data_IF_875336185655
#
_entry.id   IF_875336185655
#
_cell.length_a   1.000
_cell.length_b   1.000
_cell.length_c   1.000
_cell.angle_alpha   90.00
_cell.angle_beta   90.00
_cell.angle_gamma   90.00
#
_symmetry.space_group_name_H-M   'P 1'
#
loop_
_entity.id
_entity.type
_entity.pdbx_description
1 polymer ?
#
# COMPACT_ATOMS: atom_id res chain seq x y z
N UNK A 1 -0.36 -18.09 52.64
CA UNK A 1 1.26 -18.01 51.94
C UNK A 1 1.34 -19.09 51.04
N UNK A 2 1.34 -18.28 49.93
CA UNK A 2 1.76 -18.74 48.63
C UNK A 2 1.94 -17.99 47.48
N UNK A 3 2.46 -16.76 47.37
CA UNK A 3 2.81 -15.96 46.20
C UNK A 3 3.06 -16.65 44.94
N UNK A 4 2.35 -17.16 44.06
CA UNK A 4 3.20 -17.60 42.82
C UNK A 4 2.32 -16.38 41.87
N UNK A 5 4.11 -15.61 41.64
CA UNK A 5 4.36 -14.35 40.74
C UNK A 5 4.03 -15.17 39.14
N UNK A 6 2.83 -14.29 38.31
CA UNK A 6 2.99 -14.87 36.98
C UNK A 6 3.37 -14.24 36.27
N UNK A 7 5.08 -13.79 36.40
CA UNK A 7 5.41 -13.61 35.19
C UNK A 7 5.76 -13.61 33.33
N UNK A 8 4.14 -13.74 33.21
CA UNK A 8 3.88 -13.92 31.27
C UNK A 8 3.30 -13.30 30.64
N UNK A 9 4.07 -12.18 30.11
CA UNK A 9 3.96 -11.45 29.11
C UNK A 9 5.07 -9.97 29.25
N UNK A 10 6.41 -10.32 28.09
CA UNK A 10 6.83 -8.85 27.64
C UNK A 10 7.24 -9.62 26.26
N UNK A 11 7.95 -10.81 25.66
CA UNK A 11 8.47 -11.16 24.45
C UNK A 11 8.47 -11.26 23.15
N UNK A 12 6.85 -10.46 22.92
CA UNK A 12 6.47 -10.36 21.71
C UNK A 12 6.54 -8.90 21.61
N UNK A 13 6.42 -7.92 22.57
CA UNK A 13 6.48 -6.26 22.50
C UNK A 13 8.00 -5.96 21.36
N UNK A 14 9.50 -6.68 22.06
CA UNK A 14 10.59 -6.06 22.03
C UNK A 14 11.18 -6.14 20.20
N UNK A 15 10.68 -7.05 19.74
CA UNK A 15 11.06 -7.72 18.52
C UNK A 15 10.26 -6.50 17.69
N UNK A 16 8.96 -7.11 17.64
CA UNK A 16 8.25 -5.65 17.01
C UNK A 16 8.57 -4.47 16.92
N UNK A 17 8.56 -3.59 17.85
CA UNK A 17 9.13 -2.33 18.19
C UNK A 17 10.54 -1.79 17.46
N UNK A 18 11.87 -3.16 17.61
CA UNK A 18 12.52 -2.53 16.52
C UNK A 18 12.35 -2.48 14.70
N UNK A 19 11.41 -3.18 14.20
CA UNK A 19 11.60 -3.56 13.64
C UNK A 19 10.90 -1.87 12.65
N UNK A 20 9.52 -1.43 13.55
CA UNK A 20 9.15 -0.07 12.94
C UNK A 20 10.07 1.00 13.42
N UNK A 21 11.26 0.90 14.08
CA UNK A 21 12.19 2.31 14.15
C UNK A 21 13.12 1.80 12.79
N UNK A 22 13.56 1.36 12.02
CA UNK A 22 14.18 1.25 11.08
C UNK A 22 13.11 0.54 9.27
N UNK A 23 12.23 1.02 9.17
CA UNK A 23 11.79 1.23 8.07
C UNK A 23 12.41 1.64 7.17
N UNK A 24 12.80 1.50 6.02
CA UNK A 24 13.73 2.05 4.95
C UNK A 24 13.10 1.10 3.59
N UNK A 25 12.68 2.57 2.95
CA UNK A 25 11.96 1.97 1.40
C UNK A 25 13.09 1.76 0.34
N UNK A 26 12.95 0.75 -0.40
CA UNK A 26 13.73 0.37 -1.56
C UNK A 26 14.23 -0.60 -0.78
N UNK A 27 14.55 -1.60 0.51
CA UNK A 27 14.90 -2.85 0.84
C UNK A 27 14.41 -3.61 0.72
N UNK A 28 15.04 -4.56 0.27
CA UNK A 28 14.15 -6.23 0.27
C UNK A 28 14.23 -6.56 1.75
N UNK A 29 13.23 -7.28 2.56
CA UNK A 29 13.13 -7.53 3.35
C UNK A 29 12.15 -9.38 3.56
N UNK A 30 12.18 -9.86 4.75
CA UNK A 30 11.68 -11.18 4.77
C UNK A 30 10.77 -10.87 6.11
N UNK A 31 9.52 -10.85 5.92
CA UNK A 31 8.59 -11.28 6.55
C UNK A 31 7.81 -12.67 7.15
N UNK A 32 8.05 -13.16 8.37
CA UNK A 32 8.28 -14.62 8.25
C UNK A 32 6.56 -14.13 9.49
N UNK A 33 5.37 -14.74 8.30
CA UNK A 33 4.19 -14.88 8.52
C UNK A 33 3.83 -15.53 10.04
N UNK A 34 4.40 -16.66 10.58
CA UNK A 34 4.66 -17.43 11.63
C UNK A 34 4.74 -16.40 12.90
N UNK A 35 5.85 -15.40 12.81
CA UNK A 35 6.16 -14.61 13.41
C UNK A 35 5.88 -13.43 14.16
N UNK A 36 5.19 -12.70 13.02
CA UNK A 36 4.88 -11.37 13.02
C UNK A 36 3.51 -11.11 12.86
N UNK A 37 2.91 -10.37 13.09
CA UNK A 37 1.59 -9.88 12.97
C UNK A 37 1.29 -9.43 11.35
N UNK A 38 1.22 -10.16 10.26
CA UNK A 38 1.58 -9.42 9.02
C UNK A 38 -0.19 -9.29 8.45
N UNK A 39 -0.25 -8.53 7.94
CA UNK A 39 -1.39 -7.95 7.69
C UNK A 39 -1.55 -7.69 5.96
N UNK A 40 -1.58 -8.92 5.14
CA UNK A 40 -1.26 -9.08 4.00
C UNK A 40 -2.89 -8.22 3.35
N UNK A 41 -2.99 -7.14 2.16
CA UNK A 41 -3.67 -6.45 1.80
C UNK A 41 -3.43 -7.55 0.08
N UNK A 42 -4.32 -7.15 -0.68
CA UNK A 42 -4.38 -7.49 -2.29
C UNK A 42 -5.53 -6.44 -2.85
N UNK A 43 -6.83 -6.77 -2.33
CA UNK A 43 -7.89 -6.34 -2.83
C UNK A 43 -8.61 -5.35 -2.14
N UNK A 44 -9.87 -4.38 -2.63
CA UNK A 44 -10.41 -3.60 -2.21
C UNK A 44 -11.31 -4.13 -1.44
N UNK A 45 -11.47 -5.44 -1.28
CA UNK A 45 -12.67 -6.22 -0.80
C UNK A 45 -12.08 -7.08 0.14
N UNK A 46 -10.40 -7.00 0.59
CA UNK A 46 -10.18 -7.70 1.58
C UNK A 46 -10.18 -7.26 2.98
N UNK A 47 -10.59 -8.25 3.99
CA UNK A 47 -10.67 -7.96 5.36
C UNK A 47 -10.16 -9.13 6.22
N UNK A 48 -9.70 -8.33 7.43
CA UNK A 48 -9.45 -8.75 8.76
C UNK A 48 -9.64 -8.40 9.70
N UNK A 49 -9.96 -9.86 10.68
CA UNK A 49 -10.21 -9.49 12.09
C UNK A 49 -11.58 -8.47 11.90
N UNK A 50 -12.30 -8.04 10.94
CA UNK A 50 -13.14 -7.45 10.48
C UNK A 50 -12.93 -5.99 10.20
N UNK A 51 -11.77 -5.85 10.17
CA UNK A 51 -11.38 -4.42 9.72
C UNK A 51 -11.23 -4.49 7.53
N UNK A 52 -11.56 -3.88 7.47
CA UNK A 52 -11.41 -3.96 5.90
C UNK A 52 -10.25 -3.72 5.64
N UNK A 53 -9.56 -4.02 4.35
CA UNK A 53 -8.17 -3.63 3.72
C UNK A 53 -7.87 -2.90 2.42
N UNK A 54 -9.18 -1.80 1.88
CA UNK A 54 -8.90 -1.12 1.04
C UNK A 54 -7.82 -0.14 1.04
N UNK A 55 -6.50 -0.90 1.53
CA UNK A 55 -5.41 0.24 1.38
C UNK A 55 -4.95 0.61 0.15
N UNK A 56 -5.01 -0.25 -1.10
CA UNK A 56 -4.12 -0.37 -2.28
C UNK A 56 -4.40 1.05 -2.64
N UNK A 57 -3.49 1.42 -3.72
CA UNK A 57 -3.36 2.79 -4.51
C UNK A 57 -4.58 2.56 -5.59
N UNK A 58 -4.97 1.15 -6.20
CA UNK A 58 -5.99 1.50 -6.80
C UNK A 58 -7.62 1.40 -6.50
N UNK A 59 -7.59 1.25 -4.86
CA UNK A 59 -9.06 1.81 -4.13
C UNK A 59 -9.65 3.07 -4.32
N UNK A 60 -10.92 3.00 -4.77
CA UNK A 60 -11.80 3.96 -4.78
C UNK A 60 -12.28 4.68 -3.28
N UNK A 61 -12.78 5.22 -3.09
CA UNK A 61 -13.98 5.48 -2.14
C UNK A 61 -12.99 6.48 -1.28
N UNK A 62 -11.55 6.67 -1.16
CA UNK A 62 -11.10 7.86 -0.27
C UNK A 62 -10.58 9.23 -1.22
N UNK A 63 -11.42 9.82 -2.23
CA UNK A 63 -11.01 11.09 -2.30
C UNK A 63 -10.05 11.79 -1.63
N UNK A 64 -8.65 12.83 -2.54
CA UNK A 64 -8.33 13.93 -1.33
C UNK A 64 -7.54 15.10 -2.78
N UNK A 65 -7.57 15.87 -2.01
CA UNK A 65 -6.97 17.18 -2.63
C UNK A 65 -5.54 17.17 -2.81
N UNK A 66 -4.86 17.53 -4.01
CA UNK A 66 -3.97 17.78 -4.21
C UNK A 66 -3.79 18.75 -5.13
N UNK A 67 -2.63 19.58 -4.81
CA UNK A 67 -2.63 21.26 -5.25
C UNK A 67 -3.89 21.32 -5.93
N UNK A 68 -5.10 21.54 -5.01
CA UNK A 68 -6.35 22.10 -5.73
C UNK A 68 -7.24 20.99 -6.81
N UNK A 69 -6.39 19.91 -7.23
CA UNK A 69 -7.34 19.27 -7.78
C UNK A 69 -7.52 17.82 -6.89
N UNK A 70 -8.87 17.36 -6.98
CA UNK A 70 -9.40 15.99 -6.76
C UNK A 70 -9.13 15.03 -7.17
N UNK A 71 -8.14 14.17 -6.70
CA UNK A 71 -8.02 12.81 -6.66
C UNK A 71 -8.78 11.37 -6.03
N UNK A 72 -9.36 10.51 -7.39
CA UNK A 72 -10.37 9.44 -6.50
C UNK A 72 -9.62 8.30 -6.49
N UNK A 73 -8.19 8.56 -6.28
CA UNK A 73 -6.90 7.03 -5.90
C UNK A 73 -5.67 7.53 -5.86
N UNK A 74 -4.94 7.48 -4.80
CA UNK A 74 -3.61 7.11 -5.09
C UNK A 74 -2.83 6.97 -6.16
N UNK A 75 -3.46 6.06 -6.71
CA UNK A 75 -2.62 5.54 -8.29
C UNK A 75 -2.98 6.88 -9.11
N UNK A 76 -3.52 7.43 -9.51
CA UNK A 76 -3.83 8.39 -10.09
C UNK A 76 -2.51 9.93 -10.20
N UNK A 77 -2.87 9.77 -8.96
CA UNK A 77 -1.53 11.06 -8.10
C UNK A 77 -0.48 10.75 -8.34
N UNK A 78 -0.04 9.00 -8.36
CA UNK A 78 1.31 8.82 -8.42
C UNK A 78 1.54 8.89 -9.61
N UNK A 79 0.59 8.77 -11.11
CA UNK A 79 0.90 8.22 -12.60
C UNK A 79 1.45 9.81 -12.63
N UNK A 80 0.48 10.74 -12.45
CA UNK A 80 0.57 12.06 -12.37
C UNK A 80 2.28 12.73 -12.27
N UNK A 81 2.85 12.07 -11.57
CA UNK A 81 3.85 12.29 -10.84
C UNK A 81 4.90 11.99 -11.83
N UNK A 82 4.60 11.02 -13.09
CA UNK A 82 5.84 10.33 -13.73
C UNK A 82 5.69 11.46 -15.18
N UNK A 83 4.75 12.43 -15.15
CA UNK A 83 4.29 13.70 -16.26
C UNK A 83 5.06 14.59 -15.47
N UNK A 84 5.54 14.91 -14.80
CA UNK A 84 5.44 16.10 -13.65
C UNK A 84 7.22 16.35 -13.72
N UNK A 85 7.55 16.86 -14.76
CA UNK A 85 8.73 17.21 -15.01
C UNK A 85 9.14 18.81 -15.51
N UNK A 86 7.85 19.10 -15.87
CA UNK A 86 7.42 20.25 -16.87
C UNK A 86 6.07 20.58 -16.82
N UNK A 87 5.31 21.93 -16.94
CA UNK A 87 4.32 21.92 -17.25
C UNK A 87 3.21 22.03 -18.27
N UNK A 88 4.35 21.71 -19.50
CA UNK A 88 3.99 21.11 -20.64
C UNK A 88 3.07 20.04 -21.01
N UNK A 89 3.28 18.85 -20.07
CA UNK A 89 3.03 17.27 -19.58
C UNK A 89 1.54 17.52 -19.04
N UNK A 90 0.72 18.86 -18.57
CA UNK A 90 -0.64 18.94 -17.96
C UNK A 90 -1.67 18.15 -18.90
N UNK A 91 -2.04 17.59 -19.56
CA UNK A 91 -3.10 17.44 -20.87
C UNK A 91 -2.81 15.93 -20.60
N UNK A 92 -1.47 15.28 -20.10
CA UNK A 92 -1.25 13.91 -19.82
C UNK A 92 -1.67 13.82 -18.36
N UNK A 93 -1.26 14.52 -17.53
CA UNK A 93 -1.71 14.54 -16.10
C UNK A 93 -3.44 14.54 -15.70
N UNK A 94 -3.51 15.41 -16.77
CA UNK A 94 -5.12 15.16 -17.22
C UNK A 94 -5.95 14.43 -17.29
N UNK A 95 -5.69 13.40 -18.08
CA UNK A 95 -5.90 12.56 -19.12
C UNK A 95 -6.09 11.34 -17.65
N UNK A 96 -4.99 11.76 -17.20
CA UNK A 96 -4.70 10.37 -15.74
C UNK A 96 -6.02 10.64 -14.78
N UNK A 97 -5.94 11.93 -13.94
CA UNK A 97 -6.47 11.86 -13.11
C UNK A 97 -8.08 11.85 -13.65
N UNK A 98 -8.62 12.21 -14.40
CA UNK A 98 -10.19 12.32 -15.03
C UNK A 98 -10.73 11.07 -15.49
N UNK A 99 -9.78 9.86 -15.62
CA UNK A 99 -10.00 8.32 -15.90
C UNK A 99 -10.39 7.91 -14.64
N UNK A 100 -11.67 7.22 -14.47
CA UNK A 100 -12.71 6.89 -13.30
C UNK A 100 -11.87 5.33 -12.95
N UNK A 101 -11.32 4.69 -13.73
CA UNK A 101 -10.90 3.49 -13.44
C UNK A 101 -8.92 3.64 -13.93
N UNK A 102 -8.69 3.63 -12.37
CA UNK A 102 -6.92 3.78 -12.09
C UNK A 102 -6.66 3.04 -12.82
N UNK A 103 -6.80 1.32 -12.94
CA UNK A 103 -6.44 0.67 -13.79
C UNK A 103 -6.11 0.48 -15.12
N UNK A 104 -6.82 1.62 -16.18
CA UNK A 104 -7.14 1.67 -17.30
C UNK A 104 -6.17 3.35 -17.20
N UNK A 105 -6.16 4.02 -16.30
CA UNK A 105 -5.37 5.10 -16.90
C UNK A 105 -3.50 4.47 -16.59
N UNK A 106 -3.56 3.42 -15.87
CA UNK A 106 -2.37 2.52 -15.55
C UNK A 106 -1.91 2.02 -17.34
N UNK A 107 -3.15 1.08 -17.70
CA UNK A 107 -2.49 0.32 -18.50
C UNK A 107 -2.81 1.21 -20.53
N UNK A 108 -3.33 1.93 -20.16
CA UNK A 108 -3.84 2.67 -21.61
C UNK A 108 -3.30 3.81 -21.50
N UNK A 109 -3.37 5.08 -20.56
CA UNK A 109 -3.20 6.38 -20.76
C UNK A 109 -1.74 6.45 -20.67
N UNK A 110 -0.87 6.08 -19.75
CA UNK A 110 0.63 5.84 -18.88
C UNK A 110 0.99 5.18 -20.07
N UNK A 111 0.85 3.98 -20.63
CA UNK A 111 1.07 3.13 -21.82
C UNK A 111 1.64 3.54 -23.10
N UNK A 112 0.54 4.58 -23.66
CA UNK A 112 0.53 5.78 -25.03
C UNK A 112 2.06 6.58 -24.82
N UNK A 113 1.81 7.33 -23.28
CA UNK A 113 3.00 8.34 -23.06
C UNK A 113 4.03 7.86 -22.53
N UNK A 114 4.54 6.45 -22.56
CA UNK A 114 6.03 6.16 -21.99
C UNK A 114 6.88 7.02 -22.37
N UNK A 115 7.00 7.49 -23.29
CA UNK A 115 8.35 8.26 -23.74
C UNK A 115 7.93 9.32 -23.29
N UNK A 116 7.82 10.24 -22.57
CA UNK A 116 7.22 11.78 -21.80
C UNK A 116 7.43 11.10 -20.36
N UNK A 117 7.51 9.96 -20.00
CA UNK A 117 7.95 9.48 -18.20
C UNK A 117 9.72 10.65 -18.58
N UNK A 118 9.26 11.18 -16.89
CA UNK A 118 10.51 12.19 -16.89
C UNK A 118 11.85 10.86 -16.11
N UNK A 119 12.98 11.20 -16.64
CA UNK A 119 13.88 10.42 -16.93
C UNK A 119 14.47 9.87 -15.58
N UNK A 120 14.13 11.00 -14.64
CA UNK A 120 14.61 10.63 -13.15
C UNK A 120 13.99 10.24 -12.07
N UNK A 121 12.91 9.46 -12.62
CA UNK A 121 11.50 9.04 -11.91
C UNK A 121 11.86 8.08 -11.15
N UNK A 122 12.73 7.02 -11.39
CA UNK A 122 13.30 6.25 -10.72
C UNK A 122 13.76 6.88 -9.13
N UNK A 123 14.48 7.39 -9.21
CA UNK A 123 15.28 8.52 -8.24
C UNK A 123 13.68 8.64 -7.25
N UNK A 124 12.96 9.53 -8.09
CA UNK A 124 11.85 10.44 -6.78
C UNK A 124 10.53 9.30 -6.46
N UNK A 125 10.18 8.24 -7.25
CA UNK A 125 9.04 7.71 -7.36
C UNK A 125 9.00 6.89 -5.76
N UNK A 126 9.64 7.13 -4.64
CA UNK A 126 9.20 5.91 -3.95
C UNK A 126 8.88 7.43 -2.69
N UNK A 127 9.65 8.28 -2.33
CA UNK A 127 9.45 9.79 -1.97
C UNK A 127 8.25 9.98 -2.54
N UNK A 128 7.94 10.32 -3.60
CA UNK A 128 6.74 10.83 -4.56
C UNK A 128 5.28 9.96 -4.17
N UNK A 129 5.78 8.71 -3.99
CA UNK A 129 4.33 8.14 -3.29
C UNK A 129 4.30 8.21 -1.89
N UNK A 130 5.59 8.07 -0.82
CA UNK A 130 5.14 8.69 -0.01
C UNK A 130 4.38 10.05 0.38
N UNK A 131 4.61 11.12 -0.09
CA UNK A 131 4.21 12.42 0.04
C UNK A 131 2.48 12.17 -0.63
N UNK A 132 1.93 11.46 -1.60
CA UNK A 132 0.93 11.57 -2.33
C UNK A 132 0.08 10.38 -1.18
N UNK A 133 0.12 9.42 -0.54
CA UNK A 133 -0.29 8.67 0.34
C UNK A 133 -0.33 9.21 1.12
N UNK A 134 0.42 10.52 2.18
CA UNK A 134 0.29 11.02 3.21
C UNK A 134 -0.48 12.24 3.16
N UNK A 135 -1.07 12.71 1.85
CA UNK A 135 -1.65 13.42 1.43
C UNK A 135 -3.05 12.88 1.50
N UNK A 136 -3.28 11.59 1.33
CA UNK A 136 -4.17 11.07 1.01
C UNK A 136 -4.85 11.08 3.01
N UNK A 137 -3.58 10.24 3.49
CA UNK A 137 -3.96 10.26 4.87
C UNK A 137 -4.33 11.36 5.49
N UNK A 138 -3.67 12.46 5.56
CA UNK A 138 -4.60 13.98 5.92
C UNK A 138 -5.52 14.68 4.95
N UNK A 139 -5.68 14.50 3.70
CA UNK A 139 -7.07 15.07 3.09
C UNK A 139 -8.16 14.33 3.08
N UNK A 140 -7.75 12.87 3.72
CA UNK A 140 -9.36 12.53 4.11
C UNK A 140 -9.51 11.29 5.18
N UNK A 141 -10.61 11.44 6.07
CA UNK A 141 -11.11 10.95 7.06
C UNK A 141 -11.16 9.51 7.53
N UNK A 142 -11.56 9.29 6.51
CA UNK A 142 -11.80 7.99 6.57
C UNK A 142 -10.83 6.76 6.42
N UNK A 143 -9.84 6.86 5.32
CA UNK A 143 -8.74 6.01 4.72
C UNK A 143 -7.93 6.61 6.38
N UNK A 144 -7.84 7.92 6.84
CA UNK A 144 -7.22 7.63 8.42
C UNK A 144 -7.44 6.90 9.06
N UNK A 145 -9.04 6.97 9.89
CA UNK A 145 -9.46 6.43 10.43
C UNK A 145 -9.25 4.28 10.22
N UNK A 146 -9.31 4.53 8.87
CA UNK A 146 -9.19 3.09 8.56
C UNK A 146 -7.60 2.67 9.01
N UNK A 147 -6.84 3.28 8.29
CA UNK A 147 -5.08 2.94 8.45
C UNK A 147 -5.22 3.16 10.04
N UNK A 148 -5.61 3.92 11.06
CA UNK A 148 -5.39 3.89 12.96
C UNK A 148 -6.16 2.71 13.04
N UNK A 149 -7.35 2.26 12.60
CA UNK A 149 -7.77 1.36 12.97
C UNK A 149 -7.06 -0.31 12.97
N UNK A 150 -6.13 -0.07 12.24
CA UNK A 150 -5.17 -1.38 11.73
C UNK A 150 -3.97 -1.42 13.50
N UNK A 151 -3.91 -2.48 13.87
CA UNK A 151 -3.44 -2.86 15.23
C UNK A 151 -1.58 -2.18 14.85
N UNK A 152 -0.90 -1.63 16.06
CA UNK A 152 0.10 -0.75 16.13
C UNK A 152 1.15 -2.03 15.71
N UNK A 153 1.07 -2.69 16.22
CA UNK A 153 2.18 -4.62 15.83
C UNK A 153 1.90 -5.21 14.49
N UNK A 154 1.24 -4.34 14.08
CA UNK A 154 0.25 -5.27 12.73
C UNK A 154 2.03 -4.55 11.21
N UNK A 155 2.42 -5.82 10.96
CA UNK A 155 3.18 -5.74 9.39
C UNK A 155 2.00 -5.55 8.74
N UNK A 156 1.95 -4.19 7.88
CA UNK A 156 1.44 -4.23 6.59
C UNK A 156 2.04 -4.66 5.52
N UNK A 157 1.64 -5.56 4.71
CA UNK A 157 2.25 -6.00 3.23
C UNK A 157 1.54 -5.80 2.04
N UNK A 158 1.72 -5.09 1.09
CA UNK A 158 1.01 -5.30 -0.23
C UNK A 158 1.40 -6.57 -0.83
N UNK A 159 0.27 -7.87 -0.49
CA UNK A 159 0.47 -8.78 -0.96
C UNK A 159 0.46 -9.36 -2.66
N UNK A 160 1.73 -9.35 -3.41
CA UNK A 160 2.00 -9.68 -4.73
C UNK A 160 2.01 -10.61 -4.96
N UNK A 161 1.48 -11.95 -4.31
CA UNK A 161 2.16 -13.02 -4.31
C UNK A 161 1.33 -14.04 -5.89
N UNK A 162 0.31 -13.26 -6.20
CA UNK A 162 -0.35 -13.23 -7.33
C UNK A 162 0.19 -13.12 -8.76
N UNK A 163 0.63 -11.80 -8.47
CA UNK A 163 1.33 -10.80 -9.65
C UNK A 163 2.73 -11.37 -10.30
N UNK A 164 2.62 -10.90 -11.87
CA UNK A 164 3.51 -11.27 -12.13
C UNK A 164 3.78 -9.95 -12.84
N UNK A 165 5.55 -9.52 -13.08
CA UNK A 165 5.72 -8.47 -13.33
C UNK A 165 7.27 -8.18 -12.45
N UNK A 166 8.28 -7.37 -12.99
CA UNK A 166 9.38 -7.27 -12.31
C UNK A 166 9.55 -5.98 -11.30
N UNK A 167 8.25 -5.14 -11.20
CA UNK A 167 8.13 -3.66 -10.44
C UNK A 167 7.20 -4.87 -9.11
N UNK A 168 6.12 -6.08 -9.19
CA UNK A 168 5.28 -6.87 -8.13
C UNK A 168 6.14 -6.77 -6.44
N UNK A 169 7.52 -6.97 -6.98
CA UNK A 169 8.63 -6.94 -5.55
C UNK A 169 8.77 -5.43 -5.15
N UNK A 170 9.05 -5.11 -5.97
CA UNK A 170 9.30 -3.08 -5.30
C UNK A 170 8.33 -3.00 -4.28
N UNK A 171 6.76 -2.38 -4.80
CA UNK A 171 5.94 -2.56 -3.93
C UNK A 171 5.57 -3.24 -3.04
N UNK A 172 5.24 -4.73 -3.28
CA UNK A 172 4.82 -5.65 -2.70
C UNK A 172 6.13 -6.75 -2.17
N UNK A 173 5.25 -7.81 -1.57
CA UNK A 173 6.08 -9.11 -1.55
C UNK A 173 5.38 -10.28 -2.09
N UNK A 174 5.80 -11.42 -1.96
CA UNK A 174 5.49 -12.87 -2.15
C UNK A 174 5.72 -13.20 -0.99
N UNK A 175 4.84 -14.52 -0.80
CA UNK A 175 4.97 -15.06 -0.45
C UNK A 175 4.48 -16.64 -1.37
N UNK A 176 5.33 -17.71 -1.76
CA UNK A 176 5.52 -19.09 -1.99
C UNK A 176 4.41 -19.79 -1.45
N UNK A 177 5.32 -20.07 0.28
CA UNK A 177 4.32 -21.04 0.86
C UNK A 177 2.60 -20.66 0.99
N UNK A 178 2.33 -19.40 1.04
CA UNK A 178 1.18 -19.31 1.23
C UNK A 178 0.05 -19.40 0.15
N UNK A 179 0.70 -19.14 -1.31
CA UNK A 179 0.06 -19.12 -2.63
C UNK A 179 0.21 -20.80 -2.72
N UNK A 180 0.97 -21.87 -2.32
CA UNK A 180 0.78 -22.84 -1.96
C UNK A 180 -0.35 -23.49 -1.38
N UNK A 181 -0.40 -23.18 -0.34
CA UNK A 181 -1.50 -23.53 0.81
C UNK A 181 -2.90 -22.92 0.27
N UNK A 182 -3.31 -21.78 -0.50
CA UNK A 182 -4.20 -21.53 -1.04
C UNK A 182 -4.47 -22.10 -1.97
N UNK A 183 -3.91 -22.43 -2.67
CA UNK A 183 -3.79 -22.71 -4.11
C UNK A 183 -4.53 -24.93 -3.50
N UNK A 184 -3.90 -24.98 -2.34
CA UNK A 184 -4.20 -26.43 -1.87
C UNK A 184 -5.63 -26.33 -1.75
N UNK A 185 -6.14 -25.46 -0.68
CA UNK A 185 -7.48 -25.36 -0.06
C UNK A 185 -8.51 -24.86 -0.97
N UNK A 186 -7.85 -24.68 -2.00
CA UNK A 186 -8.82 -24.26 -2.94
C UNK A 186 -9.08 -25.67 -4.10
N UNK A 187 -8.45 -26.44 -3.87
CA UNK A 187 -8.82 -27.63 -4.76
C UNK A 187 -9.45 -28.60 -4.06
N UNK A 188 -9.18 -28.49 -3.04
CA UNK A 188 -10.09 -29.01 -1.99
C UNK A 188 -11.64 -28.49 -1.99
N UNK A 189 -11.50 -27.24 -1.52
CA UNK A 189 -13.23 -26.64 -1.98
C UNK A 189 -14.40 -27.26 -3.54
N UNK A 190 -12.75 -26.71 -4.43
CA UNK A 190 -13.87 -27.66 -5.84
C UNK A 190 -14.16 -28.44 -5.65
N UNK A 191 -13.62 -29.69 -5.26
CA UNK A 191 -13.77 -31.09 -4.70
C UNK A 191 -14.98 -31.37 -3.85
N UNK A 192 -15.21 -30.91 -2.90
CA UNK A 192 -15.97 -30.55 -2.12
C UNK A 192 -17.40 -30.14 -1.89
N UNK A 193 -17.61 -29.58 -3.42
CA UNK A 193 -18.70 -28.72 -3.59
C UNK A 193 -19.16 -28.67 -4.92
N UNK A 194 -19.37 -29.60 -5.89
CA UNK A 194 -19.00 -30.05 -7.19
C UNK A 194 -19.83 -29.56 -8.14
N UNK A 195 -21.28 -29.01 -7.34
CA UNK A 195 -22.49 -28.88 -7.72
C UNK A 195 -22.50 -27.15 -7.29
N UNK A 196 -22.04 -26.41 -6.44
CA UNK A 196 -22.32 -25.26 -5.63
C UNK A 196 -22.17 -24.73 -7.11
N UNK A 197 -22.52 -23.08 -7.08
CA UNK A 197 -23.07 -22.25 -8.32
C UNK A 197 -21.56 -21.47 -8.09
N UNK A 198 -21.18 -21.03 -9.62
CA UNK A 198 -19.60 -20.71 -9.68
C UNK A 198 -19.46 -19.44 -8.83
N UNK A 199 -20.86 -18.82 -8.47
CA UNK A 199 -20.57 -17.44 -7.48
C UNK A 199 -20.82 -17.53 -6.11
N UNK A 200 -21.13 -18.63 -5.73
CA UNK A 200 -21.08 -18.65 -4.24
C UNK A 200 -19.72 -19.65 -3.87
N UNK A 201 -19.43 -20.46 -4.73
CA UNK A 201 -17.88 -20.75 -4.90
C UNK A 201 -17.04 -20.22 -4.97
N UNK A 202 -16.88 -18.62 -5.73
CA UNK A 202 -15.84 -18.27 -5.35
C UNK A 202 -16.06 -17.15 -4.24
N UNK A 203 -17.21 -16.67 -3.64
CA UNK A 203 -17.28 -16.08 -2.27
C UNK A 203 -16.62 -17.05 -1.25
N UNK A 204 -17.27 -18.84 -1.44
CA UNK A 204 -16.48 -19.18 0.15
C UNK A 204 -14.86 -19.59 0.12
N UNK A 205 -14.39 -19.73 -1.62
CA UNK A 205 -12.92 -19.59 -2.24
C UNK A 205 -12.35 -18.20 -1.34
N UNK A 206 -13.03 -17.39 -1.63
CA UNK A 206 -12.04 -15.93 -0.91
C UNK A 206 -12.26 -15.85 0.34
N UNK A 207 -12.97 -16.60 1.08
CA UNK A 207 -13.62 -16.43 2.54
C UNK A 207 -12.07 -17.25 3.12
N UNK A 208 -12.44 -18.66 2.89
CA UNK A 208 -11.53 -19.46 3.15
C UNK A 208 -10.06 -19.43 2.92
N UNK A 209 -10.15 -19.31 1.97
CA UNK A 209 -8.30 -18.80 1.35
C UNK A 209 -7.86 -17.29 1.98
N UNK A 210 -8.47 -16.33 2.45
CA UNK A 210 -8.68 -15.44 3.40
C UNK A 210 -8.46 -15.56 5.05
N UNK A 211 -8.45 -16.62 5.41
CA UNK A 211 -8.55 -17.12 6.91
C UNK A 211 -7.08 -17.99 6.76
N UNK A 212 -6.43 -18.34 5.72
CA UNK A 212 -4.76 -18.60 5.64
C UNK A 212 -3.96 -17.24 5.57
N UNK A 213 -3.02 -16.82 6.50
CA UNK A 213 -2.51 -16.07 6.72
C UNK A 213 -1.28 -16.23 7.92
N UNK A 214 -0.77 -17.14 8.37
CA UNK A 214 0.25 -16.98 9.17
C UNK A 214 1.33 -18.41 8.55
N UNK A 215 1.33 -18.68 7.56
CA UNK A 215 2.24 -19.62 6.53
C UNK A 215 3.28 -18.54 5.94
N UNK A 216 4.46 -19.20 5.80
CA UNK A 216 5.71 -18.87 4.94
C UNK A 216 6.31 -17.60 5.37
N UNK A 217 6.65 -17.16 4.48
CA UNK A 217 7.61 -15.54 4.55
C UNK A 217 7.60 -15.37 3.50
N UNK A 218 6.72 -13.80 3.57
CA UNK A 218 6.44 -12.68 2.66
C UNK A 218 8.31 -12.19 2.10
N UNK A 219 8.11 -12.14 1.15
CA UNK A 219 10.04 -11.47 0.64
C UNK A 219 9.82 -10.67 -0.50
N UNK A 220 10.03 -8.97 -0.45
CA UNK A 220 10.44 -7.57 -1.54
C UNK A 220 10.43 -6.77 -0.56
N UNK A 221 10.41 -5.67 -1.40
CA UNK A 221 10.72 -4.30 -0.82
C UNK A 221 9.43 -4.00 0.01
N UNK A 222 8.43 -5.01 0.05
CA UNK A 222 6.87 -4.02 0.17
C UNK A 222 7.07 -2.91 0.06
N UNK A 223 7.30 -1.81 -0.64
CA UNK A 223 7.17 -0.34 -0.40
C UNK A 223 5.63 0.26 -0.21
N UNK A 224 4.96 -0.45 -0.90
CA UNK A 224 3.85 0.39 -0.20
C UNK A 224 3.22 -0.27 1.20
N UNK A 225 3.40 -0.80 1.85
CA UNK A 225 3.46 -1.42 2.99
C UNK A 225 4.05 -0.33 3.94
N UNK A 226 5.08 -0.24 4.03
CA UNK A 226 6.31 -0.04 4.38
C UNK A 226 5.80 1.90 4.28
N UNK A 227 5.34 2.22 3.17
CA UNK A 227 4.71 3.46 3.09
C UNK A 227 3.54 4.12 4.18
N UNK A 228 2.34 2.98 4.25
CA UNK A 228 1.50 2.96 5.03
C UNK A 228 1.75 2.57 6.68
N UNK A 229 2.45 1.89 6.99
CA UNK A 229 3.19 1.83 8.07
C UNK A 229 3.83 2.98 8.55
N UNK A 230 4.81 4.25 7.60
CA UNK A 230 5.31 5.34 8.02
C UNK A 230 4.29 6.53 8.09
N UNK A 231 3.25 6.45 7.59
CA UNK A 231 2.33 7.32 7.41
C UNK A 231 1.24 6.83 8.84
N UNK A 232 0.65 5.90 8.91
CA UNK A 232 0.47 5.39 10.35
C UNK A 232 1.16 5.55 12.01
N UNK A 233 2.72 5.19 11.83
CA UNK A 233 3.38 5.97 13.09
C UNK A 233 3.08 7.53 13.07
N UNK A 234 3.20 8.02 12.07
CA UNK A 234 3.48 9.77 11.83
C UNK A 234 2.13 9.90 12.41
N UNK A 235 0.91 9.32 11.86
CA UNK A 235 -0.37 9.59 12.92
C UNK A 235 -0.84 9.63 14.04
N UNK A 236 -0.34 8.14 14.44
CA UNK A 236 -0.21 8.32 16.02
C UNK A 236 0.75 9.20 16.66
N UNK A 237 1.59 9.61 16.34
CA UNK A 237 2.46 10.36 16.82
C UNK A 237 2.25 11.70 16.66
N UNK A 238 1.25 12.22 15.77
CA UNK A 238 0.92 14.02 15.51
C UNK A 238 2.18 14.53 14.47
N UNK A 239 2.67 13.81 13.57
CA UNK A 239 4.02 14.13 13.24
C UNK A 239 3.79 13.84 11.68
N UNK A 240 5.21 14.43 10.64
CA UNK A 240 5.05 14.01 9.24
C UNK A 240 6.12 12.79 9.41
N UNK A 241 6.00 11.80 8.36
CA UNK A 241 6.33 10.69 7.53
C UNK A 241 7.90 11.49 7.09
N UNK A 242 8.36 10.48 7.21
CA UNK A 242 10.30 10.91 6.04
C UNK A 242 10.21 11.14 4.90
N UNK A 243 9.31 12.05 4.31
CA UNK A 243 9.22 12.36 3.36
C UNK A 243 10.80 13.13 3.17
N UNK A 244 11.17 13.12 2.10
CA UNK A 244 12.32 13.41 1.51
C UNK A 244 12.37 15.03 0.96
N UNK A 245 11.57 16.03 1.14
CA UNK A 245 10.95 17.11 0.68
C UNK A 245 12.27 18.20 -0.36
N UNK A 246 13.42 18.14 0.56
CA UNK A 246 14.77 18.63 -0.39
C UNK A 246 14.71 18.06 -1.73
N UNK A 247 14.65 16.43 -1.56
CA UNK A 247 14.66 16.02 -3.17
C UNK A 247 13.67 15.98 -3.90
N UNK A 248 12.29 16.73 -3.43
CA UNK A 248 11.09 16.84 -4.20
C UNK A 248 11.05 17.81 -4.78
N UNK A 249 11.51 18.76 -4.37
CA UNK A 249 11.80 20.40 -4.54
C UNK A 249 13.26 20.47 -5.37
N UNK A 250 14.55 20.01 -5.23
CA UNK A 250 15.27 19.95 -6.39
C UNK A 250 14.68 19.79 -7.80
N UNK A 251 13.79 18.71 -7.70
CA UNK A 251 13.47 17.74 -8.96
C UNK A 251 12.58 18.25 -9.71
N UNK A 252 11.91 19.41 -8.73
CA UNK A 252 10.74 20.30 -9.38
C UNK A 252 9.38 19.40 -10.07
N UNK A 253 8.56 19.28 -9.36
CA UNK A 253 7.02 18.59 -9.35
C UNK A 253 6.54 19.81 -9.95
N UNK A 254 6.14 19.43 -11.25
CA UNK A 254 5.01 20.09 -12.07
C UNK A 254 3.47 19.73 -12.16
N UNK A 255 2.63 19.85 -11.05
CA UNK A 255 1.04 19.28 -11.09
C UNK A 255 0.49 20.04 -12.12
N UNK A 256 -0.09 19.77 -12.85
CA UNK A 256 -1.54 20.90 -13.84
C UNK A 256 -0.65 21.87 -14.29
N UNK A 257 0.34 22.10 -15.11
CA UNK A 257 1.06 23.15 -15.20
C UNK A 257 1.72 24.36 -14.46
N UNK A 258 1.53 23.82 -12.96
CA UNK A 258 1.98 24.69 -11.75
C UNK A 258 3.38 23.66 -10.94
N UNK A 259 4.15 24.37 -10.41
CA UNK A 259 5.27 24.32 -9.85
C UNK A 259 5.16 23.75 -8.03
N UNK A 260 4.56 22.46 -7.82
CA UNK A 260 4.10 22.36 -6.57
C UNK A 260 5.12 22.80 -5.57
N UNK A 261 4.65 23.25 -4.82
CA UNK A 261 5.34 23.70 -3.54
C UNK A 261 5.61 22.61 -2.33
N UNK A 262 6.26 22.52 -1.60
CA UNK A 262 6.03 21.59 -0.67
C UNK A 262 6.74 22.05 0.80
N UNK A 263 5.26 23.11 1.48
CA UNK A 263 5.65 23.60 2.50
C UNK A 263 5.63 22.83 3.80
N UNK A 264 6.87 23.22 4.72
CA UNK A 264 7.05 21.94 6.00
C UNK A 264 5.95 22.01 6.75
N UNK A 265 4.93 22.88 6.69
CA UNK A 265 3.75 22.91 8.20
C UNK A 265 3.01 22.72 7.79
N UNK A 266 2.45 21.33 6.76
CA UNK A 266 1.24 20.17 6.36
C UNK A 266 1.51 19.35 7.43
N UNK A 267 2.09 19.65 9.23
CA UNK A 267 1.58 18.39 10.11
C UNK A 267 -0.33 18.87 10.47
N UNK A 268 -0.58 17.33 10.41
CA UNK A 268 -1.83 17.64 10.84
C UNK A 268 -2.81 18.50 11.73
#
# INVERSE_FOLDING_TARGET
MDDRNITGGNRHNSCNQSLFNDIMLGRTEMYDASKLSCWPFCRATDVRDGIPLSLGNLCKGYPFALNGHIFLTSEAAYLCGEFSDSSSKQSIQYSLMEEPNAFLAKKVIKRKNLKYVRQDWEEIRLQWMLYVVWQKCIGNADFRNLLLSIPDDAVIIEDSTANYGATCMIWGAKNKELRKARRARKKELYAAYPTMKKKDLNLLIAEECGKITDVGCFVGENNMGKILMLCKIALRNNTVPPIDYELLREKKIYLFGELLTFDKEEAL
#
